data_IF_209244976468
#
_entry.id   IF_209244976468
#
_cell.length_a   1.000
_cell.length_b   1.000
_cell.length_c   1.000
_cell.angle_alpha   90.00
_cell.angle_beta   90.00
_cell.angle_gamma   90.00
#
_symmetry.space_group_name_H-M   'P 1'
#
loop_
_entity.id
_entity.type
_entity.pdbx_description
1 polymer ?
#
# COMPACT_ATOMS: atom_id res chain seq x y z
N UNK A 1 -15.86 -11.66 -6.07
CA UNK A 1 -14.74 -11.44 -6.60
C UNK A 1 -13.99 -10.84 -5.42
N UNK A 2 -12.87 -11.79 -5.10
CA UNK A 2 -12.13 -11.26 -4.37
C UNK A 2 -11.44 -9.38 -4.47
N UNK A 3 -11.51 -9.05 -3.46
CA UNK A 3 -11.04 -7.91 -3.08
C UNK A 3 -10.08 -7.18 -3.43
N UNK A 4 -9.14 -8.13 -2.97
CA UNK A 4 -7.67 -7.66 -3.16
C UNK A 4 -7.33 -8.21 -4.81
N UNK A 5 -7.78 -8.87 -5.53
CA UNK A 5 -7.75 -9.34 -7.10
C UNK A 5 -8.13 -8.07 -7.50
N UNK A 6 -9.11 -7.35 -7.52
CA UNK A 6 -9.86 -6.19 -7.73
C UNK A 6 -8.31 -4.70 -7.70
N UNK A 7 -7.86 -4.95 -6.85
CA UNK A 7 -6.39 -3.74 -6.55
C UNK A 7 -5.61 -4.37 -7.26
N UNK A 8 -5.41 -5.37 -7.44
CA UNK A 8 -3.72 -5.83 -8.23
C UNK A 8 -3.93 -5.67 -9.56
N UNK A 9 -5.36 -5.62 -9.92
CA UNK A 9 -6.07 -5.44 -11.39
C UNK A 9 -5.59 -3.47 -11.85
N UNK A 10 -5.70 -2.93 -10.97
CA UNK A 10 -5.13 -1.80 -11.10
C UNK A 10 -4.43 -1.09 -12.06
N UNK A 11 -4.17 -0.45 -12.74
CA UNK A 11 -2.76 0.35 -13.38
C UNK A 11 -2.53 1.20 -12.34
N UNK A 12 -3.30 1.69 -11.64
CA UNK A 12 -2.74 3.20 -10.15
C UNK A 12 -1.84 1.73 -9.17
N UNK A 13 -1.10 2.46 -8.63
CA UNK A 13 -0.57 1.88 -7.09
C UNK A 13 -1.95 2.08 -5.67
N UNK A 14 -2.45 1.25 -5.36
CA UNK A 14 -3.62 1.50 -4.03
C UNK A 14 -2.64 1.03 -2.50
N UNK A 15 -2.78 1.75 -1.95
CA UNK A 15 -2.81 0.90 -0.86
C UNK A 15 -4.43 1.52 0.27
N UNK A 16 -4.43 0.29 1.14
CA UNK A 16 -5.73 0.72 1.73
C UNK A 16 -5.02 0.79 3.57
N UNK A 17 -5.58 2.19 4.33
CA UNK A 17 -4.78 2.65 5.59
C UNK A 17 -6.73 2.27 6.21
N UNK A 18 -5.75 2.08 7.50
CA UNK A 18 -6.37 1.91 8.82
C UNK A 18 -6.51 3.27 9.38
N UNK A 19 -7.49 3.34 10.35
CA UNK A 19 -7.57 5.06 11.14
C UNK A 19 -6.21 5.55 11.59
N UNK A 20 -5.48 4.24 12.08
CA UNK A 20 -4.48 4.75 12.88
C UNK A 20 -3.01 5.03 11.57
N UNK A 21 -3.37 5.05 10.15
CA UNK A 21 -2.34 5.10 9.12
C UNK A 21 -1.74 3.78 9.62
N UNK A 22 -1.65 2.68 9.24
CA UNK A 22 -1.57 1.70 8.94
C UNK A 22 -1.86 1.03 8.43
N UNK A 23 -0.77 0.44 7.32
CA UNK A 23 -1.35 -0.16 5.84
C UNK A 23 -2.13 -1.90 5.78
N UNK A 24 -3.08 -1.76 5.38
CA UNK A 24 -3.66 -3.16 5.62
C UNK A 24 -3.61 -3.69 4.20
N UNK A 25 -3.40 -2.90 2.93
CA UNK A 25 -3.16 -3.65 1.87
C UNK A 25 -2.41 -2.93 1.38
N UNK A 26 -1.69 -3.66 0.07
CA UNK A 26 -0.62 -3.04 -0.29
C UNK A 26 -0.63 -3.64 -1.66
N UNK A 27 -1.36 -2.88 -3.08
CA UNK A 27 -1.68 -3.50 -4.44
C UNK A 27 -0.30 -3.84 -5.40
N UNK A 28 -0.25 -5.17 -6.01
CA UNK A 28 0.75 -5.44 -7.07
C UNK A 28 1.24 -4.23 -8.02
N UNK A 29 0.84 -3.16 -8.59
CA UNK A 29 1.08 -1.97 -8.62
C UNK A 29 1.70 -1.30 -8.07
N UNK A 30 1.42 -0.96 -6.89
CA UNK A 30 1.79 -0.14 -5.87
C UNK A 30 3.36 -0.33 -5.23
N UNK A 31 3.44 -1.54 -5.53
CA UNK A 31 5.11 -2.57 -5.38
C UNK A 31 5.73 -2.37 -5.86
N UNK A 32 5.37 -2.39 -7.56
CA UNK A 32 6.12 -2.12 -8.57
C UNK A 32 6.37 -0.53 -9.08
N UNK A 33 5.48 0.29 -8.18
CA UNK A 33 5.63 1.89 -8.40
C UNK A 33 6.29 2.11 -7.73
N UNK A 34 6.59 1.91 -6.41
CA UNK A 34 7.31 1.83 -4.91
C UNK A 34 8.90 1.68 -5.04
N UNK A 35 8.72 -0.06 -5.92
CA UNK A 35 9.71 -0.82 -5.00
C UNK A 35 9.87 -1.61 -4.46
N UNK A 36 8.56 -1.75 -3.28
CA UNK A 36 8.17 -2.06 -1.66
C UNK A 36 7.54 -3.22 -1.90
N UNK A 37 7.88 -4.13 -1.33
CA UNK A 37 6.69 -5.45 -1.48
C UNK A 37 5.86 -5.68 -0.20
N UNK A 38 4.88 -6.22 -0.26
CA UNK A 38 3.99 -5.98 0.83
C UNK A 38 4.48 -6.43 2.09
N UNK A 39 5.34 -7.17 2.29
CA UNK A 39 6.00 -7.60 3.34
C UNK A 39 6.40 -6.80 4.18
N UNK A 40 7.43 -5.96 3.41
CA UNK A 40 7.49 -4.65 4.30
C UNK A 40 6.90 -3.35 4.68
N UNK A 41 5.62 -3.53 4.08
CA UNK A 41 4.89 -2.26 4.01
C UNK A 41 3.82 -2.60 5.04
N UNK A 42 2.95 -3.32 4.77
CA UNK A 42 1.93 -3.95 5.68
C UNK A 42 2.03 -4.23 7.17
N UNK A 43 1.05 -3.78 7.57
CA UNK A 43 1.67 -3.48 9.24
C UNK A 43 2.38 -2.08 9.56
N UNK A 44 2.91 -1.42 8.64
CA UNK A 44 3.70 -0.68 9.18
C UNK A 44 2.57 0.60 9.26
N UNK A 45 2.58 2.19 9.85
CA UNK A 45 2.34 3.21 9.60
C UNK A 45 2.62 3.69 8.09
N UNK A 46 1.81 4.45 7.54
CA UNK A 46 2.33 4.75 6.21
C UNK A 46 3.28 6.22 6.06
N UNK A 47 2.88 6.86 7.48
CA UNK A 47 3.93 7.77 7.62
C UNK A 47 5.46 7.37 7.65
N UNK A 48 5.70 6.25 8.10
CA UNK A 48 6.91 5.62 8.66
C UNK A 48 7.70 5.18 7.06
N UNK A 49 6.90 4.76 6.50
CA UNK A 49 6.92 4.12 5.32
C UNK A 49 7.37 5.21 3.89
N UNK A 50 6.81 6.07 4.13
CA UNK A 50 6.93 7.49 3.14
C UNK A 50 6.74 8.80 4.09
N UNK A 51 8.24 9.28 4.67
CA UNK A 51 8.32 10.12 5.58
C UNK A 51 8.12 11.36 4.80
N UNK A 52 8.75 11.71 3.72
CA UNK A 52 8.85 12.62 3.12
C UNK A 52 7.37 13.03 2.34
N UNK A 53 6.78 11.92 2.12
CA UNK A 53 5.06 12.15 2.28
C UNK A 53 4.29 13.22 2.81
N UNK A 54 4.46 12.79 4.24
CA UNK A 54 4.12 14.19 5.13
C UNK A 54 4.75 15.21 5.23
N UNK A 55 3.20 16.11 4.60
CA UNK A 55 3.47 17.90 5.22
C UNK A 55 3.05 18.62 6.06
#
# INVERSE_FOLDING_TARGET
MDPKALLDSLDVGVAVLARDWTVEEWSATAARLTGLAPDRVQGQSFWAVFPTAKG
#
